data_IF_514301290923
#
_entry.id   IF_514301290923
#
_cell.length_a   1.000
_cell.length_b   1.000
_cell.length_c   1.000
_cell.angle_alpha   90.00
_cell.angle_beta   90.00
_cell.angle_gamma   90.00
#
_symmetry.space_group_name_H-M   'P 1'
#
loop_
_entity.id
_entity.type
_entity.pdbx_description
1 polymer ?
#
# COMPACT_ATOMS: atom_id res chain seq x y z
N UNK A 1 -2.28 17.50 -15.75
CA UNK A 1 -2.88 17.24 -16.61
C UNK A 1 -4.52 17.17 -16.39
N UNK A 2 -5.79 17.19 -16.69
CA UNK A 2 -6.86 17.54 -16.77
C UNK A 2 -7.46 16.01 -16.61
N UNK A 3 -8.09 15.92 -15.22
CA UNK A 3 -8.93 14.47 -14.74
C UNK A 3 -10.51 14.33 -15.41
N UNK A 4 -10.77 13.53 -16.39
CA UNK A 4 -12.39 13.44 -17.31
C UNK A 4 -12.87 12.47 -16.25
N UNK A 5 -14.08 12.79 -15.57
CA UNK A 5 -14.56 12.04 -14.68
C UNK A 5 -15.54 11.14 -15.59
N UNK A 6 -15.30 10.50 -16.67
CA UNK A 6 -16.09 10.22 -17.44
C UNK A 6 -15.60 8.61 -17.82
N UNK A 7 -16.30 7.40 -18.60
CA UNK A 7 -15.43 6.59 -19.05
C UNK A 7 -15.16 7.19 -20.31
N UNK A 8 -14.32 6.12 -20.61
CA UNK A 8 -13.66 6.86 -22.34
C UNK A 8 -13.91 6.82 -23.31
N UNK A 9 -15.17 5.78 -23.79
CA UNK A 9 -16.02 6.18 -24.86
C UNK A 9 -17.29 7.67 -24.61
N UNK A 10 -17.47 8.08 -23.31
CA UNK A 10 -18.41 9.02 -22.89
C UNK A 10 -17.51 10.33 -22.97
N UNK A 11 -16.14 9.92 -22.86
CA UNK A 11 -15.04 11.40 -22.77
C UNK A 11 -14.89 11.81 -24.45
N UNK A 12 -15.69 12.52 -24.60
CA UNK A 12 -16.06 13.49 -26.17
C UNK A 12 -14.67 14.04 -26.28
N UNK A 13 -14.04 15.15 -25.38
CA UNK A 13 -13.02 15.86 -25.57
C UNK A 13 -11.61 14.84 -26.27
N UNK A 14 -11.74 13.60 -25.79
CA UNK A 14 -10.46 12.45 -26.30
C UNK A 14 -11.05 11.59 -27.48
N UNK A 15 -12.23 11.51 -28.04
CA UNK A 15 -13.19 10.38 -28.42
C UNK A 15 -12.13 10.16 -29.81
N UNK A 16 -11.25 11.32 -30.73
CA UNK A 16 -11.08 11.15 -31.65
C UNK A 16 -9.38 11.35 -31.28
N UNK A 17 -9.00 10.96 -30.46
CA UNK A 17 -7.59 11.15 -30.07
C UNK A 17 -7.39 9.53 -30.10
N UNK A 18 -5.51 9.41 -29.90
CA UNK A 18 -4.86 7.97 -29.80
C UNK A 18 -3.74 8.17 -29.56
N UNK A 19 -3.11 7.20 -28.83
CA UNK A 19 -2.42 7.04 -27.69
C UNK A 19 -1.47 5.92 -28.10
N UNK A 20 0.14 6.53 -27.89
CA UNK A 20 0.92 5.42 -27.97
C UNK A 20 1.23 5.04 -26.56
N UNK A 21 0.64 5.32 -25.61
CA UNK A 21 0.52 4.16 -24.30
C UNK A 21 -0.50 4.53 -23.39
N UNK A 22 -1.15 3.48 -22.83
CA UNK A 22 -2.19 3.55 -22.40
C UNK A 22 -2.07 2.60 -20.36
N UNK A 23 -2.31 3.28 -19.99
CA UNK A 23 -2.13 2.72 -18.03
C UNK A 23 -3.20 2.25 -17.88
N UNK A 24 -3.66 1.28 -17.66
CA UNK A 24 -5.00 0.88 -16.74
C UNK A 24 -4.53 0.00 -15.63
N UNK A 25 -4.24 0.51 -14.33
CA UNK A 25 -3.72 -0.41 -12.68
C UNK A 25 -5.29 -0.69 -12.29
N UNK A 26 -5.49 -1.90 -11.82
CA UNK A 26 -6.40 -2.46 -10.93
C UNK A 26 -7.92 -2.58 -11.61
N UNK A 27 -8.50 -1.80 -12.62
CA UNK A 27 -9.28 -1.62 -13.10
C UNK A 27 -10.21 -2.84 -13.99
N UNK A 28 -9.60 -3.57 -14.68
CA UNK A 28 -10.00 -5.28 -15.48
C UNK A 28 -11.17 -5.73 -14.56
N UNK A 29 -10.58 -6.21 -13.58
CA UNK A 29 -11.59 -6.57 -12.48
C UNK A 29 -12.78 -6.02 -12.14
N UNK A 30 -12.50 -4.79 -12.21
CA UNK A 30 -14.09 -4.33 -11.74
C UNK A 30 -15.07 -3.50 -13.08
N UNK A 31 -14.67 -4.87 -14.13
CA UNK A 31 -15.52 -4.16 -15.41
C UNK A 31 -16.62 -5.34 -15.63
N UNK A 32 -17.68 -5.57 -16.25
CA UNK A 32 -18.21 -5.95 -16.22
C UNK A 32 -18.52 -7.07 -17.50
N UNK A 33 -17.89 -6.49 -18.81
CA UNK A 33 -17.49 -7.23 -20.11
C UNK A 33 -16.20 -6.52 -20.02
N UNK A 34 -14.95 -6.93 -19.98
CA UNK A 34 -13.43 -6.89 -19.67
C UNK A 34 -13.13 -6.91 -21.73
N UNK A 35 -14.12 -7.95 -22.42
CA UNK A 35 -13.55 -8.08 -23.50
C UNK A 35 -13.96 -6.91 -24.53
N UNK A 36 -15.24 -6.28 -24.53
CA UNK A 36 -15.78 -4.50 -24.87
C UNK A 36 -15.33 -3.91 -23.90
N UNK A 37 -14.44 -3.53 -22.69
CA UNK A 37 -13.31 -2.86 -22.37
C UNK A 37 -12.13 -3.05 -22.89
N UNK A 38 -11.70 -4.20 -23.08
CA UNK A 38 -10.28 -3.98 -23.89
C UNK A 38 -10.20 -3.51 -25.46
N UNK A 39 -11.25 -3.75 -25.99
CA UNK A 39 -11.64 -3.41 -27.64
C UNK A 39 -11.53 -1.77 -27.53
N UNK A 40 -12.42 -1.69 -26.36
CA UNK A 40 -11.96 -0.35 -26.54
C UNK A 40 -11.15 0.84 -26.54
N UNK A 41 -10.24 0.57 -25.37
CA UNK A 41 -8.99 0.53 -25.18
C UNK A 41 -8.22 0.29 -26.25
N UNK A 42 -8.25 -0.45 -27.02
CA UNK A 42 -7.51 -1.06 -28.26
C UNK A 42 -7.72 0.36 -29.75
N UNK A 43 -9.18 0.14 -30.06
CA UNK A 43 -9.58 1.54 -30.68
C UNK A 43 -8.79 2.90 -30.43
N UNK A 44 -8.83 3.07 -28.68
CA UNK A 44 -8.00 4.09 -28.60
C UNK A 44 -6.23 3.93 -28.87
N UNK A 45 -5.41 3.24 -28.79
CA UNK A 45 -4.61 3.23 -29.69
C UNK A 45 -4.14 3.80 -30.97
N UNK A 46 -2.86 3.75 -30.74
CA UNK A 46 -2.51 4.03 -32.09
C UNK A 46 -1.90 2.29 -32.58
N UNK A 47 -1.64 2.55 -33.71
CA UNK A 47 -1.22 1.10 -34.39
C UNK A 47 0.35 0.58 -33.55
N UNK A 48 1.28 1.52 -33.51
CA UNK A 48 2.41 1.61 -32.46
C UNK A 48 2.03 1.45 -31.30
N UNK A 49 0.92 1.68 -30.52
CA UNK A 49 -0.09 1.51 -28.59
C UNK A 49 0.34 0.63 -28.40
N UNK A 50 0.95 0.76 -26.92
CA UNK A 50 0.66 -0.56 -25.67
C UNK A 50 -0.02 -0.09 -24.89
N UNK A 51 -0.72 -1.17 -24.25
CA UNK A 51 -1.63 -0.99 -23.28
C UNK A 51 -0.60 -1.74 -22.40
N UNK A 52 -0.12 -0.93 -20.96
CA UNK A 52 0.15 -1.58 -19.80
C UNK A 52 -0.75 -1.56 -19.01
N UNK A 53 -1.10 -3.43 -18.15
CA UNK A 53 -2.21 -3.27 -17.33
C UNK A 53 -1.96 -3.56 -16.54
N UNK A 54 -2.48 -3.83 -14.99
CA UNK A 54 -2.14 -4.86 -13.96
C UNK A 54 -3.55 -5.00 -13.31
N UNK A 55 -3.87 -6.28 -13.23
CA UNK A 55 -5.26 -6.26 -12.22
C UNK A 55 -4.82 -7.96 -11.30
N UNK A 56 -5.65 -8.05 -10.33
CA UNK A 56 -4.89 -9.36 -9.30
C UNK A 56 -5.11 -10.53 -9.94
N UNK A 57 -4.33 -11.17 -9.59
CA UNK A 57 -3.54 -12.48 -10.34
C UNK A 57 -3.98 -13.57 -8.99
N UNK A 58 -4.88 -14.72 -9.76
CA UNK A 58 -5.73 -15.24 -8.69
C UNK A 58 -5.01 -16.67 -8.36
N UNK A 59 -3.73 -16.81 -9.23
CA UNK A 59 -2.54 -17.91 -8.99
C UNK A 59 -1.83 -17.47 -7.69
N UNK A 60 -1.74 -15.78 -7.14
CA UNK A 60 -1.15 -15.74 -5.84
C UNK A 60 -1.99 -15.90 -4.58
N UNK A 61 -2.88 -16.79 -4.48
CA UNK A 61 -4.08 -16.67 -3.73
C UNK A 61 -3.92 -18.54 -3.35
N UNK A 62 -3.72 -18.43 -2.03
CA UNK A 62 -3.22 -20.09 -1.65
C UNK A 62 -3.89 -19.84 0.13
N UNK A 63 -3.70 -21.20 0.79
CA UNK A 63 -4.16 -21.39 1.95
C UNK A 63 -2.99 -20.45 3.03
N UNK A 64 -1.98 -19.99 2.63
CA UNK A 64 -1.11 -20.02 3.24
C UNK A 64 -0.75 -17.85 2.97
N UNK A 65 -1.69 -17.47 1.99
CA UNK A 65 -1.88 -16.06 2.07
C UNK A 65 -2.23 -15.23 3.19
N UNK A 66 -2.16 -14.34 3.66
CA UNK A 66 -2.18 -13.49 4.52
C UNK A 66 -3.79 -13.20 4.56
N UNK A 67 -4.60 -12.91 5.32
CA UNK A 67 -6.06 -12.78 5.25
C UNK A 67 -6.41 -11.35 5.22
N UNK A 68 -5.31 -10.54 5.21
CA UNK A 68 -4.99 -8.87 4.65
C UNK A 68 -5.25 -8.83 3.24
N UNK A 69 -4.25 -9.51 2.77
CA UNK A 69 -4.12 -9.86 0.99
C UNK A 69 -4.84 -10.93 0.53
N UNK A 70 -5.72 -11.96 0.97
CA UNK A 70 -6.70 -11.91 0.40
C UNK A 70 -8.01 -11.34 0.62
N UNK A 71 -8.14 -10.98 1.52
CA UNK A 71 -9.18 -9.90 1.32
C UNK A 71 -8.98 -8.71 0.75
N UNK A 72 -7.78 -7.98 -0.26
CA UNK A 72 -7.73 -7.28 -0.75
C UNK A 72 -7.28 -7.32 -2.14
N UNK A 73 -7.28 -8.95 -2.67
CA UNK A 73 -7.23 -9.66 -3.63
C UNK A 73 -8.73 -10.12 -4.16
N UNK A 74 -9.34 -10.46 -3.05
CA UNK A 74 -10.82 -11.05 -3.49
C UNK A 74 -11.41 -9.81 -4.03
N UNK A 75 -11.79 -8.59 -3.05
CA UNK A 75 -12.39 -7.34 -3.20
C UNK A 75 -14.18 -7.83 -2.71
N UNK A 76 -14.68 -8.23 -2.11
CA UNK A 76 -16.11 -8.98 -2.41
C UNK A 76 -17.35 -7.99 -2.48
N UNK A 77 -17.49 -7.71 -3.61
CA UNK A 77 -18.70 -7.00 -3.68
C UNK A 77 -17.83 -6.42 -5.05
N UNK A 78 -17.30 -6.01 -5.31
CA UNK A 78 -16.31 -5.27 -6.06
C UNK A 78 -15.66 -5.74 -7.15
N UNK A 79 -15.25 -6.85 -6.68
CA UNK A 79 -14.43 -7.64 -8.31
C UNK A 79 -15.70 -8.85 -8.71
N UNK A 80 -15.70 -8.55 -9.91
CA UNK A 80 -16.18 -9.56 -10.45
C UNK A 80 -15.53 -10.82 -10.76
N UNK A 81 -14.26 -10.97 -10.82
CA UNK A 81 -13.58 -12.02 -11.16
C UNK A 81 -11.63 -11.52 -10.65
N UNK A 82 -11.37 -12.94 -10.60
CA UNK A 82 -9.71 -13.14 -11.15
C UNK A 82 -9.13 -13.96 -11.66
N UNK A 83 -8.28 -13.60 -12.75
CA UNK A 83 -7.92 -13.71 -13.90
C UNK A 83 -6.40 -14.64 -13.78
N UNK A 84 -6.56 -16.12 -14.34
CA UNK A 84 -5.05 -16.60 -14.47
C UNK A 84 -4.35 -15.86 -16.06
N UNK A 85 -3.37 -15.80 -15.52
CA UNK A 85 -2.38 -15.49 -16.99
C UNK A 85 -2.85 -15.92 -18.62
N UNK A 86 -3.00 -17.35 -18.66
CA UNK A 86 -3.89 -17.91 -19.44
C UNK A 86 -5.09 -17.27 -20.14
N UNK A 87 -6.13 -16.70 -19.22
CA UNK A 87 -7.81 -16.35 -19.02
C UNK A 87 -7.04 -14.78 -19.82
N UNK A 88 -6.25 -13.94 -18.99
CA UNK A 88 -6.25 -12.72 -19.37
C UNK A 88 -5.63 -12.48 -20.60
N UNK A 89 -4.56 -13.55 -21.06
CA UNK A 89 -3.91 -13.44 -22.78
C UNK A 89 -5.28 -14.06 -23.55
N UNK A 90 -6.07 -14.72 -23.39
CA UNK A 90 -7.23 -15.59 -24.03
C UNK A 90 -8.30 -13.94 -24.16
N UNK A 91 -8.16 -13.17 -23.11
CA UNK A 91 -9.30 -12.04 -23.53
C UNK A 91 -8.72 -11.18 -24.02
N UNK A 92 -7.48 -10.87 -24.02
CA UNK A 92 -6.31 -9.82 -24.50
C UNK A 92 -6.81 -10.38 -26.10
N UNK A 93 -6.31 -11.73 -26.62
CA UNK A 93 -6.39 -12.12 -27.95
C UNK A 93 -8.03 -12.09 -28.74
N UNK A 94 -8.92 -11.90 -27.93
CA UNK A 94 -10.65 -12.02 -28.40
C UNK A 94 -11.01 -10.50 -28.58
N UNK A 95 -9.76 -9.18 -27.81
CA UNK A 95 -10.49 -8.35 -27.91
C UNK A 95 -9.32 -7.76 -28.98
N UNK A 96 -8.37 -7.91 -29.55
CA UNK A 96 -7.94 -8.37 -31.22
C UNK A 96 -6.69 -7.89 -30.86
N UNK A 97 -5.68 -8.06 -29.69
CA UNK A 97 -4.70 -7.67 -29.38
C UNK A 97 -3.68 -9.26 -30.38
N UNK A 98 -2.50 -8.58 -30.99
CA UNK A 98 -1.67 -9.64 -31.06
C UNK A 98 -0.75 -10.16 -30.32
N UNK A 99 -0.11 -9.51 -30.13
CA UNK A 99 0.87 -9.72 -28.70
C UNK A 99 0.65 -9.41 -27.29
N UNK A 100 0.83 -10.45 -26.49
CA UNK A 100 0.66 -10.03 -24.67
C UNK A 100 1.90 -10.54 -24.20
N UNK A 101 2.42 -9.44 -23.42
CA UNK A 101 3.33 -10.49 -21.97
C UNK A 101 2.54 -10.37 -21.18
N UNK A 102 2.36 -11.33 -19.86
CA UNK A 102 2.19 -11.57 -18.57
C UNK A 102 3.03 -11.86 -17.40
N UNK A 103 3.17 -11.32 -16.43
CA UNK A 103 4.43 -11.95 -15.62
C UNK A 103 3.87 -11.31 -14.25
N UNK A 104 4.28 -11.70 -12.93
CA UNK A 104 3.42 -11.81 -11.97
C UNK A 104 4.35 -10.60 -11.34
N UNK A 105 3.76 -9.91 -10.53
CA UNK A 105 4.09 -8.69 -9.14
C UNK A 105 3.10 -9.10 -8.39
N UNK A 106 3.94 -9.57 -7.51
CA UNK A 106 3.39 -9.67 -6.26
C UNK A 106 1.99 -10.30 -6.23
N UNK A 107 1.05 -9.79 -5.34
CA UNK A 107 -0.21 -10.22 -5.76
C UNK A 107 -1.23 -10.05 -7.08
N UNK A 108 -0.51 -9.47 -7.67
CA UNK A 108 -0.95 -8.49 -9.25
C UNK A 108 0.07 -9.31 -10.04
N UNK A 109 -0.76 -9.26 -11.22
CA UNK A 109 0.06 -9.83 -12.52
C UNK A 109 -0.03 -8.13 -13.70
N UNK A 110 1.19 -7.99 -13.73
CA UNK A 110 1.21 -7.12 -15.22
C UNK A 110 0.99 -7.33 -16.44
N UNK A 111 0.56 -7.15 -17.42
CA UNK A 111 0.23 -6.87 -18.56
C UNK A 111 0.74 -6.31 -19.56
N UNK A 112 1.33 -6.57 -20.67
CA UNK A 112 1.73 -6.05 -21.84
C UNK A 112 1.21 -5.82 -23.04
N UNK A 113 -0.38 -5.42 -23.80
CA UNK A 113 -0.73 -5.79 -24.59
C UNK A 113 -0.55 -5.03 -26.05
N UNK A 114 -0.46 -5.26 -27.09
CA UNK A 114 0.47 -4.65 -28.05
C UNK A 114 -0.02 -5.32 -29.43
N UNK A 115 -0.41 -4.71 -30.49
CA UNK A 115 0.13 -5.53 -31.81
C UNK A 115 0.64 -5.51 -32.92
N UNK A 116 2.28 -6.00 -31.97
CA UNK A 116 3.10 -5.93 -32.54
C UNK A 116 4.00 -6.65 -31.17
N UNK A 117 5.45 -7.33 -31.27
CA UNK A 117 6.09 -7.58 -30.35
C UNK A 117 6.92 -6.43 -29.60
N UNK A 118 6.89 -6.04 -28.40
CA UNK A 118 7.13 -4.91 -27.33
C UNK A 118 8.61 -6.03 -27.09
N UNK A 119 9.70 -5.05 -27.07
CA UNK A 119 11.05 -5.52 -26.23
C UNK A 119 10.61 -4.60 -24.85
N UNK A 120 10.96 -5.25 -23.71
CA UNK A 120 10.46 -5.06 -22.65
C UNK A 120 11.95 -4.87 -21.55
N UNK A 121 12.62 -3.90 -20.88
CA UNK A 121 13.41 -3.51 -20.18
C UNK A 121 13.41 -5.01 -18.86
N UNK A 122 14.37 -5.38 -18.62
CA UNK A 122 14.01 -5.89 -17.43
C UNK A 122 13.68 -5.20 -16.29
N UNK A 123 13.12 -5.96 -15.29
CA UNK A 123 12.62 -5.18 -14.25
C UNK A 123 13.55 -4.44 -13.35
N UNK A 124 13.65 -3.21 -12.99
CA UNK A 124 14.57 -2.73 -12.32
C UNK A 124 13.91 -2.41 -11.17
N UNK A 125 15.00 -2.63 -9.81
CA UNK A 125 14.36 -2.69 -8.32
C UNK A 125 14.18 -1.05 -8.25
N UNK A 126 12.81 -1.46 -7.76
CA UNK A 126 12.23 -0.49 -7.33
C UNK A 126 12.10 0.40 -6.52
N UNK A 127 13.10 -0.04 -5.59
CA UNK A 127 12.90 0.27 -4.04
C UNK A 127 14.00 1.41 -4.40
N UNK A 128 15.45 1.45 -4.81
CA UNK A 128 16.35 2.39 -4.78
C UNK A 128 15.23 4.51 -5.50
N UNK A 129 14.74 3.43 -6.96
CA UNK A 129 14.11 4.92 -7.48
C UNK A 129 12.72 5.56 -6.57
N UNK A 130 12.01 4.63 -5.55
CA UNK A 130 11.56 5.61 -4.61
C UNK A 130 11.83 5.97 -3.49
N UNK A 131 12.80 5.01 -3.14
CA UNK A 131 13.37 6.27 -2.29
C UNK A 131 14.22 7.59 -2.60
N UNK A 132 14.78 7.26 -3.92
CA UNK A 132 15.19 8.57 -4.62
C UNK A 132 13.99 10.22 -4.52
N UNK A 133 12.96 9.25 -4.89
CA UNK A 133 11.82 9.82 -5.13
C UNK A 133 11.03 10.87 -3.67
N UNK A 134 10.94 9.88 -2.62
CA UNK A 134 10.91 10.56 -1.48
C UNK A 134 11.83 11.51 -0.62
N UNK A 135 13.54 11.15 -1.48
CA UNK A 135 14.17 12.13 -0.95
C UNK A 135 14.01 13.01 -1.39
N UNK A 136 13.45 13.58 -3.10
CA UNK A 136 13.35 14.38 -3.35
C UNK A 136 12.09 15.63 -2.65
N UNK A 137 10.98 14.71 -2.32
CA UNK A 137 9.85 15.04 -1.96
C UNK A 137 9.85 15.42 -0.32
N UNK A 138 10.99 15.28 0.41
CA UNK A 138 11.52 16.16 1.47
C UNK A 138 11.64 16.92 1.49
N UNK A 139 12.13 17.96 0.42
CA UNK A 139 12.32 19.34 0.11
C UNK A 139 11.60 20.16 -0.31
N UNK A 140 10.08 19.17 -1.33
CA UNK A 140 9.10 20.37 -2.17
C UNK A 140 8.22 20.92 -1.35
N UNK A 141 7.55 22.18 -1.33
CA UNK A 141 6.70 22.79 -1.45
C UNK A 141 5.46 21.87 -1.15
N UNK A 142 4.57 21.66 -0.04
CA UNK A 142 3.29 20.83 -0.27
C UNK A 142 2.28 22.16 0.71
N UNK A 143 1.01 21.87 0.26
CA UNK A 143 0.05 22.84 0.91
C UNK A 143 0.06 22.10 2.64
N UNK A 144 0.41 20.98 2.45
CA UNK A 144 -0.08 20.43 3.81
C UNK A 144 1.26 19.83 4.58
N UNK A 145 1.10 20.44 6.13
CA UNK A 145 2.25 19.66 6.79
C UNK A 145 2.19 17.81 6.59
N UNK A 146 1.17 17.10 6.98
CA UNK A 146 0.68 15.82 7.19
C UNK A 146 1.46 15.35 6.00
N UNK A 147 1.37 15.82 4.82
CA UNK A 147 1.80 15.47 3.23
C UNK A 147 3.26 15.47 3.64
N UNK A 148 3.79 16.57 4.46
CA UNK A 148 5.29 16.80 3.96
C UNK A 148 5.83 15.42 5.19
N UNK A 149 5.53 15.35 6.42
CA UNK A 149 5.52 14.06 7.33
C UNK A 149 5.54 12.79 6.43
N UNK A 150 4.34 12.34 5.64
CA UNK A 150 4.41 11.40 4.90
C UNK A 150 5.70 11.02 4.34
N UNK A 151 6.17 12.21 3.36
CA UNK A 151 7.23 12.30 2.53
C UNK A 151 8.65 11.86 3.13
N UNK A 152 8.30 12.34 4.44
CA UNK A 152 9.67 11.84 5.70
C UNK A 152 9.30 10.38 6.15
N UNK A 153 8.62 9.80 6.39
CA UNK A 153 8.30 8.79 7.01
C UNK A 153 8.50 7.53 5.81
N UNK A 154 8.33 7.83 4.55
CA UNK A 154 8.11 6.99 3.82
C UNK A 154 9.88 6.75 2.83
N UNK A 155 10.55 8.39 3.00
CA UNK A 155 11.90 8.10 2.86
C UNK A 155 12.58 7.46 3.99
N UNK A 156 12.51 7.65 4.88
CA UNK A 156 12.96 6.68 6.16
C UNK A 156 12.59 4.84 5.88
N UNK A 157 11.64 5.21 5.67
CA UNK A 157 11.32 3.82 5.23
C UNK A 157 11.83 2.85 4.22
N UNK A 158 11.44 3.51 3.13
CA UNK A 158 12.86 3.03 2.03
C UNK A 158 14.44 3.16 2.19
N UNK A 159 14.86 4.18 3.22
CA UNK A 159 16.62 4.20 3.19
C UNK A 159 16.86 2.89 4.21
N UNK A 160 15.69 2.44 5.33
CA UNK A 160 16.02 1.11 5.99
C UNK A 160 15.60 0.04 5.17
N UNK A 161 14.72 -0.03 4.27
CA UNK A 161 14.70 -1.46 3.50
C UNK A 161 15.55 -1.80 2.57
N UNK A 162 16.63 -0.58 2.30
CA UNK A 162 17.67 -0.58 1.73
C UNK A 162 19.16 -1.42 2.19
N UNK A 163 18.86 -1.38 3.58
CA UNK A 163 19.81 -1.23 4.65
C UNK A 163 20.34 -0.14 4.71
N UNK A 164 20.06 0.80 4.48
CA UNK A 164 21.38 2.37 4.21
C UNK A 164 21.14 3.09 5.90
N UNK A 165 21.80 3.73 6.19
CA UNK A 165 21.47 4.39 7.27
C UNK A 165 21.09 5.89 6.63
N UNK A 166 20.04 6.04 7.64
CA UNK A 166 19.29 7.29 7.99
C UNK A 166 19.70 8.40 8.72
N UNK A 167 19.64 9.93 7.78
CA UNK A 167 20.25 10.81 8.21
C UNK A 167 19.61 11.30 10.11
N UNK A 168 20.34 12.06 10.79
CA UNK A 168 19.93 11.94 12.08
C UNK A 168 18.51 13.56 12.32
N UNK A 169 19.05 14.53 11.02
CA UNK A 169 18.12 15.04 10.37
C UNK A 169 16.43 14.92 10.06
N UNK A 170 16.85 13.91 9.35
CA UNK A 170 15.25 13.34 9.06
C UNK A 170 14.76 12.43 9.94
N UNK A 171 15.30 12.16 11.14
CA UNK A 171 14.54 11.52 12.27
C UNK A 171 13.92 12.86 13.13
N UNK A 172 14.77 13.69 13.14
CA UNK A 172 14.71 15.00 14.11
C UNK A 172 13.37 15.71 13.77
N UNK A 173 13.46 15.89 12.27
CA UNK A 173 11.81 16.37 11.29
C UNK A 173 10.76 15.94 11.38
N UNK A 174 10.86 14.24 11.70
CA UNK A 174 9.83 13.20 11.72
C UNK A 174 9.32 13.52 12.97
N UNK A 175 10.42 13.69 14.14
CA UNK A 175 9.88 13.71 15.55
C UNK A 175 9.22 14.97 15.62
N UNK A 176 9.78 16.29 14.87
CA UNK A 176 9.30 17.34 15.27
C UNK A 176 7.72 17.57 14.68
N UNK A 177 7.89 17.02 13.44
CA UNK A 177 6.45 16.82 13.01
C UNK A 177 5.35 15.91 13.49
N UNK A 178 5.88 15.20 14.17
CA UNK A 178 5.10 14.40 14.94
C UNK A 178 4.50 15.04 16.47
N UNK A 179 5.48 15.57 16.56
CA UNK A 179 4.99 16.47 18.18
C UNK A 179 4.04 17.50 17.54
N UNK A 180 4.09 17.95 16.71
CA UNK A 180 3.53 19.32 16.04
C UNK A 180 2.02 18.74 15.46
N UNK A 181 1.75 17.88 14.79
CA UNK A 181 0.57 17.73 14.11
C UNK A 181 -0.03 17.02 14.66
N UNK A 182 0.26 15.94 15.94
CA UNK A 182 -0.09 14.90 16.97
C UNK A 182 -0.14 15.11 18.12
N UNK A 183 0.61 15.91 18.52
CA UNK A 183 1.25 15.77 20.35
C UNK A 183 1.37 14.52 20.36
N UNK A 184 2.93 13.63 19.17
CA UNK A 184 3.12 12.38 19.64
C UNK A 184 4.67 12.87 20.15
N UNK A 185 5.25 12.40 21.80
CA UNK A 185 6.21 12.33 22.05
C UNK A 185 6.90 11.50 22.01
N UNK A 186 7.45 10.70 21.37
CA UNK A 186 8.05 9.29 21.23
C UNK A 186 8.87 8.43 22.61
N UNK A 187 9.44 9.55 23.35
CA UNK A 187 10.08 9.05 24.59
C UNK A 187 9.22 9.17 25.41
N UNK A 188 8.16 9.44 25.07
CA UNK A 188 6.69 9.47 26.53
C UNK A 188 5.72 8.77 25.81
N UNK A 189 5.32 7.37 25.26
CA UNK A 189 4.57 6.76 24.43
C UNK A 189 2.99 6.71 24.94
N UNK A 190 3.07 7.02 26.73
CA UNK A 190 1.78 6.41 27.04
C UNK A 190 0.97 7.46 26.52
N UNK A 191 0.78 8.56 26.52
CA UNK A 191 -0.63 9.63 25.77
C UNK A 191 -0.73 8.87 24.54
N UNK A 192 0.05 8.68 23.45
CA UNK A 192 -0.07 8.18 22.25
C UNK A 192 -0.96 6.89 22.65
N UNK A 193 -0.62 5.87 23.30
CA UNK A 193 -1.36 4.75 23.33
C UNK A 193 -2.80 5.07 23.69
N UNK A 194 -3.23 5.62 24.90
CA UNK A 194 -4.47 5.68 25.24
C UNK A 194 -4.96 6.71 24.46
N UNK A 195 -4.59 7.40 23.34
CA UNK A 195 -5.61 7.80 22.44
C UNK A 195 -6.15 7.42 21.77
N UNK A 196 -4.71 5.83 20.72
CA UNK A 196 -4.94 5.04 19.98
C UNK A 196 -5.94 4.45 20.58
N UNK A 197 -5.56 3.75 21.77
CA UNK A 197 -6.48 2.85 22.42
C UNK A 197 -8.56 3.33 22.23
N UNK A 198 -8.77 4.90 22.32
CA UNK A 198 -9.59 5.27 22.08
C UNK A 198 -10.23 5.50 20.95
N UNK A 199 -9.46 4.81 19.55
CA UNK A 199 -10.09 4.87 18.71
C UNK A 199 -11.28 3.77 18.19
N UNK A 200 -12.40 4.20 17.30
CA UNK A 200 -13.54 3.06 17.15
C UNK A 200 -13.19 3.12 15.50
N UNK A 201 -12.36 4.13 14.54
CA UNK A 201 -12.99 4.22 12.99
C UNK A 201 -11.52 4.95 12.67
N UNK A 202 -11.58 4.26 11.52
CA UNK A 202 -10.07 4.56 10.43
C UNK A 202 -9.81 6.38 10.83
N UNK A 203 -10.75 6.74 10.77
CA UNK A 203 -10.87 8.24 10.54
C UNK A 203 -10.07 8.80 11.85
N UNK A 204 -10.91 8.49 13.19
CA UNK A 204 -10.55 8.58 14.36
C UNK A 204 -9.30 8.47 14.54
N UNK A 205 -8.42 7.03 14.28
CA UNK A 205 -7.37 6.56 14.44
C UNK A 205 -6.22 7.70 13.33
N UNK A 206 -6.59 8.10 12.05
CA UNK A 206 -6.08 9.16 11.47
C UNK A 206 -5.91 10.52 12.01
N UNK A 207 -6.77 10.69 13.28
CA UNK A 207 -6.87 12.18 13.67
C UNK A 207 -5.42 11.66 14.92
N UNK A 208 -5.30 10.72 15.56
CA UNK A 208 -4.43 10.49 16.56
C UNK A 208 -3.13 10.02 16.20
N UNK A 209 -2.49 9.70 14.94
CA UNK A 209 -1.59 9.11 14.36
C UNK A 209 -1.73 8.85 12.91
N UNK A 210 -0.69 9.00 12.18
CA UNK A 210 -0.47 9.25 10.76
C UNK A 210 -0.25 7.38 10.83
N UNK A 211 -1.06 6.86 9.20
CA UNK A 211 -1.34 5.56 9.19
C UNK A 211 0.73 4.72 9.13
N UNK A 212 1.62 5.68 8.62
CA UNK A 212 2.99 5.24 8.42
C UNK A 212 3.80 4.90 9.95
N UNK A 213 3.40 5.23 11.17
CA UNK A 213 3.96 5.47 12.00
C UNK A 213 4.17 3.84 12.57
N UNK A 214 3.50 2.77 12.60
CA UNK A 214 4.01 1.76 12.92
C UNK A 214 5.20 1.75 12.26
N UNK A 215 5.30 1.36 10.55
CA UNK A 215 6.35 1.02 10.10
C UNK A 215 7.87 1.76 10.46
N UNK A 216 7.41 3.34 10.56
CA UNK A 216 8.54 3.86 11.90
C UNK A 216 9.26 3.30 12.32
N UNK A 217 8.39 3.14 13.99
CA UNK A 217 8.80 2.85 14.74
C UNK A 217 9.58 1.14 14.79
N UNK A 218 9.04 0.39 13.90
CA UNK A 218 9.56 -0.94 13.76
C UNK A 218 10.83 -0.66 12.99
N UNK A 219 11.18 0.20 12.10
CA UNK A 219 12.42 0.42 11.57
C UNK A 219 13.14 1.25 12.34
N UNK A 220 12.99 1.97 13.55
CA UNK A 220 13.92 2.14 14.50
C UNK A 220 14.05 1.15 15.96
N UNK A 221 13.38 -0.04 15.59
CA UNK A 221 13.92 -0.70 16.67
C UNK A 221 13.78 -0.64 18.51
N UNK A 222 14.24 -1.54 18.84
CA UNK A 222 14.45 -1.42 20.02
C UNK A 222 12.94 -1.09 21.17
N UNK A 223 13.34 -0.95 21.72
CA UNK A 223 12.12 -0.53 22.92
C UNK A 223 10.92 0.64 22.11
N UNK A 224 10.98 0.75 20.64
CA UNK A 224 10.08 1.34 19.99
C UNK A 224 9.24 -0.33 19.36
N UNK A 225 9.65 -1.21 19.08
CA UNK A 225 8.62 -2.56 18.56
C UNK A 225 7.21 -2.98 19.74
N UNK A 226 7.49 -2.87 20.95
CA UNK A 226 6.40 -2.97 21.77
C UNK A 226 5.21 -2.16 21.44
N UNK A 227 5.83 -0.64 21.33
CA UNK A 227 5.17 0.57 20.75
C UNK A 227 3.85 -0.04 19.17
N UNK A 228 4.89 -0.10 18.80
CA UNK A 228 4.28 -0.45 17.05
C UNK A 228 3.78 -1.55 16.92
N UNK A 229 3.56 -2.58 17.44
CA UNK A 229 3.00 -4.03 17.57
C UNK A 229 1.42 -3.19 18.10
N UNK A 230 1.88 -2.64 19.23
CA UNK A 230 0.23 -2.21 19.61
C UNK A 230 -0.45 -1.22 18.84
N UNK A 231 0.08 -0.25 18.10
CA UNK A 231 -0.26 0.57 17.01
C UNK A 231 -1.02 -0.12 16.01
N UNK A 232 -0.14 -1.42 15.31
CA UNK A 232 -0.89 -2.26 14.80
C UNK A 232 -1.87 -3.08 14.81
N UNK A 233 -2.06 -3.37 15.89
CA UNK A 233 -3.14 -4.28 16.60
C UNK A 233 -4.10 -3.84 16.78
N UNK A 234 -4.60 -2.23 17.14
CA UNK A 234 -5.54 -1.38 17.24
C UNK A 234 -5.79 -0.89 15.43
N UNK A 235 -5.17 -0.70 14.89
CA UNK A 235 -5.48 -0.56 13.60
C UNK A 235 -6.04 -1.81 12.87
N UNK A 236 -5.12 -2.87 12.96
CA UNK A 236 -6.20 -3.96 12.44
C UNK A 236 -7.35 -4.62 12.98
N UNK A 237 -7.65 -3.88 14.38
CA UNK A 237 -9.00 -4.02 14.97
C UNK A 237 -9.66 -3.03 14.20
N UNK A 238 -9.48 -1.65 14.52
CA UNK A 238 -10.27 -0.91 13.48
C UNK A 238 -11.11 -0.60 12.23
N UNK A 239 -10.00 -1.33 11.55
CA UNK A 239 -10.45 -1.07 10.15
C UNK A 239 -9.34 -2.10 9.33
N UNK A 240 -9.67 -3.39 9.39
CA UNK A 240 -8.43 -4.34 8.67
C UNK A 240 -9.03 -4.45 7.54
N UNK A 241 -9.79 -4.09 6.93
CA UNK A 241 -9.78 -4.26 5.29
C UNK A 241 -9.25 -3.25 5.12
N UNK A 242 -8.86 -1.45 5.17
CA UNK A 242 -7.89 -0.59 5.15
C UNK A 242 -6.42 -0.54 5.67
N UNK A 243 -6.33 -1.32 6.58
CA UNK A 243 -4.88 -1.57 7.32
C UNK A 243 -4.31 -2.63 7.19
N UNK A 244 -4.80 -3.72 6.36
CA UNK A 244 -4.56 -4.91 6.19
C UNK A 244 -2.92 -5.25 5.64
N UNK A 245 -2.41 -4.30 5.65
CA UNK A 245 -1.12 -4.10 5.66
C UNK A 245 -0.35 -4.50 6.71
N UNK A 246 -1.19 -3.93 7.80
CA UNK A 246 -0.87 -4.21 9.57
C UNK A 246 -0.18 -5.55 9.56
N UNK A 247 -1.01 -6.42 8.98
CA UNK A 247 -0.76 -8.16 8.92
C UNK A 247 0.35 -8.37 9.08
N UNK A 248 1.30 -8.18 7.37
CA UNK A 248 2.59 -8.47 6.86
C UNK A 248 3.58 -7.99 7.96
N UNK A 249 3.22 -6.51 8.77
CA UNK A 249 3.81 -5.95 9.85
C UNK A 249 4.04 -6.14 10.71
N UNK A 250 3.01 -6.77 11.40
CA UNK A 250 2.40 -7.79 12.72
C UNK A 250 3.51 -8.65 13.00
N UNK A 251 3.63 -9.56 12.02
CA UNK A 251 4.88 -10.66 12.04
C UNK A 251 6.14 -10.22 11.90
N UNK A 252 6.50 -9.15 10.94
CA UNK A 252 7.83 -8.29 10.99
C UNK A 252 8.31 -8.18 12.68
N UNK A 253 7.52 -7.37 13.19
CA UNK A 253 7.38 -7.14 14.73
C UNK A 253 7.68 -8.20 15.47
N UNK A 254 6.88 -9.12 15.58
CA UNK A 254 7.09 -9.97 16.37
C UNK A 254 8.30 -10.82 15.87
N UNK A 255 8.60 -11.11 15.08
CA UNK A 255 9.88 -12.14 14.75
C UNK A 255 11.11 -10.57 15.36
N UNK A 256 11.26 -9.71 14.51
CA UNK A 256 12.38 -8.81 15.55
C UNK A 256 12.13 -8.87 16.77
N UNK A 257 11.04 -9.10 17.84
CA UNK A 257 11.18 -9.10 19.71
C UNK A 257 11.55 -10.04 19.71
N UNK A 258 11.43 -11.63 18.78
CA UNK A 258 11.75 -12.47 19.54
C UNK A 258 13.16 -12.93 19.36
N UNK A 259 14.41 -12.34 19.07
CA UNK A 259 15.62 -12.13 19.16
C UNK A 259 16.33 -10.84 19.84
N UNK A 260 15.03 -10.17 20.13
CA UNK A 260 15.59 -9.05 21.22
C UNK A 260 15.35 -9.31 22.94
N UNK A 261 16.55 -8.88 24.05
CA UNK A 261 16.00 -9.23 25.29
C UNK A 261 14.81 -7.97 25.60
N UNK A 262 13.92 -8.08 26.27
CA UNK A 262 12.65 -7.88 27.26
C UNK A 262 13.49 -6.51 27.54
N UNK A 263 13.16 -5.30 26.77
CA UNK A 263 13.63 -4.24 27.56
C UNK A 263 13.05 -3.61 28.55
N UNK A 264 13.46 -2.69 29.42
CA UNK A 264 12.54 -1.82 30.28
C UNK A 264 11.63 -1.14 29.99
N UNK A 265 11.19 -0.75 28.44
CA UNK A 265 9.79 0.02 28.29
C UNK A 265 8.75 -1.28 28.22
N UNK A 266 9.08 -2.31 28.25
CA UNK A 266 8.26 -3.64 27.50
C UNK A 266 7.85 -4.00 29.03
N UNK A 267 8.73 -4.09 29.86
CA UNK A 267 8.51 -4.24 31.10
C UNK A 267 7.55 -3.11 32.36
N UNK A 268 7.92 -2.09 31.48
CA UNK A 268 7.21 -0.93 32.27
C UNK A 268 5.77 -0.78 31.60
N UNK A 269 5.39 -1.29 30.50
CA UNK A 269 4.37 -1.04 29.79
C UNK A 269 3.50 -2.62 29.82
N UNK A 270 3.99 -3.57 30.29
CA UNK A 270 2.83 -4.71 30.35
C UNK A 270 1.90 -4.85 31.21
N UNK A 271 1.63 -3.82 31.99
CA UNK A 271 0.41 -4.27 32.68
C UNK A 271 -0.59 -3.40 32.09
N UNK A 272 -0.25 -2.25 31.18
CA UNK A 272 -0.71 -1.34 30.22
C UNK A 272 -1.56 -2.28 29.38
N UNK A 273 -0.62 -3.07 28.58
CA UNK A 273 -0.57 -4.29 27.48
C UNK A 273 -1.78 -4.99 27.71
N UNK A 274 -1.28 -5.56 29.05
CA UNK A 274 -2.59 -6.21 29.45
C UNK A 274 -3.96 -5.91 29.52
N UNK A 275 -4.12 -4.88 29.89
CA UNK A 275 -5.57 -3.84 29.85
C UNK A 275 -5.64 -3.47 28.61
N UNK A 276 -5.08 -3.23 27.59
CA UNK A 276 -5.33 -3.24 26.78
C UNK A 276 -5.61 -4.17 25.58
N UNK A 277 -4.83 -5.75 25.91
CA UNK A 277 -5.56 -6.98 25.04
C UNK A 277 -6.74 -7.17 25.56
N UNK A 278 -6.87 -7.02 27.19
CA UNK A 278 -7.97 -7.58 27.61
C UNK A 278 -9.47 -6.70 27.32
N UNK A 279 -8.68 -5.28 26.81
CA UNK A 279 -9.93 -4.57 26.43
C UNK A 279 -10.00 -4.84 24.31
N UNK A 280 -9.10 -5.53 23.85
CA UNK A 280 -9.22 -6.08 22.56
C UNK A 280 -10.03 -7.50 22.78
N UNK A 281 -9.79 -8.50 23.87
CA UNK A 281 -10.92 -9.47 23.82
C UNK A 281 -11.95 -9.44 24.19
N UNK A 282 -12.41 -8.25 24.72
CA UNK A 282 -14.08 -8.06 25.42
C UNK A 282 -14.68 -7.97 24.28
N UNK A 283 -14.47 -7.40 23.34
CA UNK A 283 -15.10 -6.58 22.12
C UNK A 283 -15.27 -7.60 21.02
N UNK A 284 -14.81 -8.95 20.56
CA UNK A 284 -14.76 -10.37 20.37
C UNK A 284 -15.83 -11.38 20.70
N UNK A 285 -16.41 -10.53 21.67
CA UNK A 285 -17.77 -11.69 22.68
C UNK A 285 -19.35 -10.81 22.36
N UNK A 286 -18.90 -9.99 21.63
CA UNK A 286 -20.56 -9.28 21.51
C UNK A 286 -20.73 -9.07 20.05
#
# INVERSE_FOLDING_TARGET
MPILPQYLHEATSIQEQRFDFIYATEVLEHVPDPVGFLQEIKRALTPNGILLLTTPRAGALNTQTPPGELLAALSPGAHYFLLSPEKLADLASQAGFAWCHIEPFGMTQVCVLADHPVKLANHVWATPRIRDYYQRKTSQPVADARVLLGHWLNYHTYTCQMGLPVEATVIAEIETALQMLFGIDLTQPQGLLERVAATDSLVSLGKVMPYALPYYLYWRGGNYLPVAELLVLQGLKVDFQNLFVYDALLDKIRAAQSTQPATSLYQRFQSQLKRFSNRLVRHNHD
#
